data_IF_593986631108
#
_entry.id   IF_593986631108
#
_cell.length_a   1.000
_cell.length_b   1.000
_cell.length_c   1.000
_cell.angle_alpha   90.00
_cell.angle_beta   90.00
_cell.angle_gamma   90.00
#
_symmetry.space_group_name_H-M   'P 1'
#
loop_
_entity.id
_entity.type
_entity.pdbx_description
1 polymer ?
#
# COMPACT_ATOMS: atom_id res chain seq x y z
N UNK A 1 -14.68 27.51 -7.18
CA UNK A 1 -14.67 26.19 -6.58
C UNK A 1 -12.95 26.00 -5.66
N UNK A 2 -13.11 26.30 -4.38
CA UNK A 2 -11.65 26.33 -3.67
C UNK A 2 -10.96 24.94 -3.84
N UNK A 3 -10.03 25.03 -4.38
CA UNK A 3 -9.30 23.61 -4.28
C UNK A 3 -8.97 23.46 -2.33
N UNK A 4 -9.33 22.34 -2.11
CA UNK A 4 -9.18 21.96 -0.35
C UNK A 4 -7.80 22.00 -0.28
N UNK A 5 -7.12 23.00 0.93
CA UNK A 5 -5.89 22.75 1.67
C UNK A 5 -5.57 21.10 2.12
N UNK A 6 -4.16 20.97 1.11
CA UNK A 6 -3.74 19.97 1.16
C UNK A 6 -2.67 19.65 1.81
N UNK A 7 -2.34 19.11 2.78
CA UNK A 7 -1.18 18.89 3.38
C UNK A 7 -0.06 17.82 2.85
N UNK A 8 1.32 17.83 2.68
CA UNK A 8 2.24 16.73 2.49
C UNK A 8 2.20 16.25 3.63
N UNK A 9 2.10 15.23 4.01
CA UNK A 9 2.48 14.18 5.08
C UNK A 9 4.27 13.98 5.38
N UNK A 10 4.42 13.17 4.20
CA UNK A 10 5.54 12.88 3.69
C UNK A 10 7.06 13.79 4.57
N UNK A 11 8.35 12.90 5.32
CA UNK A 11 8.75 13.46 5.66
C UNK A 11 9.95 13.68 4.26
N UNK A 12 10.40 14.72 4.07
CA UNK A 12 11.98 15.18 2.82
C UNK A 12 12.72 14.19 2.73
N UNK A 13 13.17 13.74 3.81
CA UNK A 13 14.70 13.08 3.80
C UNK A 13 14.39 11.81 4.32
N UNK A 14 12.73 11.26 4.24
CA UNK A 14 12.68 9.55 3.81
C UNK A 14 12.35 9.04 2.41
N UNK A 15 13.02 8.17 1.66
CA UNK A 15 12.91 7.55 0.97
C UNK A 15 11.80 6.38 1.15
N UNK A 16 10.81 6.05 -0.04
CA UNK A 16 9.80 5.01 0.44
C UNK A 16 10.01 3.92 -0.32
N UNK A 17 10.90 3.87 -1.37
CA UNK A 17 11.20 2.97 -1.59
C UNK A 17 12.93 2.66 -2.27
N UNK A 18 13.63 1.92 -1.51
CA UNK A 18 14.99 1.42 -1.31
C UNK A 18 15.66 0.92 -3.31
N UNK A 19 16.35 1.62 -3.73
CA UNK A 19 17.05 1.68 -5.08
C UNK A 19 17.79 0.36 -4.72
N UNK A 20 18.57 0.00 -6.37
CA UNK A 20 19.21 -0.62 -6.43
C UNK A 20 21.08 -0.33 -7.30
N UNK A 21 21.43 -1.48 -7.59
CA UNK A 21 22.92 -0.89 -8.01
C UNK A 21 22.44 -0.14 -9.40
N UNK A 22 21.68 0.48 -10.21
CA UNK A 22 21.49 1.06 -11.40
C UNK A 22 20.45 1.93 -10.82
N UNK A 23 19.21 1.94 -9.35
CA UNK A 23 18.57 3.47 -9.28
C UNK A 23 19.16 3.73 -7.84
N UNK A 24 18.72 4.94 -7.93
CA UNK A 24 18.86 5.59 -6.24
C UNK A 24 17.49 5.34 -5.92
N UNK A 25 17.78 5.55 -4.16
CA UNK A 25 16.37 5.55 -3.36
C UNK A 25 15.33 6.53 -3.88
N UNK A 26 13.91 6.55 -3.63
CA UNK A 26 13.38 7.55 -4.22
C UNK A 26 12.19 7.79 -3.16
N UNK A 27 11.21 8.36 -3.55
CA UNK A 27 9.77 8.44 -2.83
C UNK A 27 8.97 8.54 -3.39
N UNK A 28 8.15 7.64 -4.16
CA UNK A 28 7.42 7.66 -5.04
C UNK A 28 5.71 7.71 -4.59
N UNK A 29 5.76 7.49 -2.87
CA UNK A 29 4.37 7.04 -2.44
C UNK A 29 4.61 8.31 -1.71
N UNK A 30 3.46 9.30 -1.97
CA UNK A 30 2.74 10.51 -1.33
C UNK A 30 1.06 10.14 -0.39
N UNK A 31 1.68 11.01 0.57
CA UNK A 31 0.72 10.63 1.60
C UNK A 31 0.12 12.23 1.96
N UNK A 32 -1.27 12.70 1.38
CA UNK A 32 -1.72 14.06 1.77
C UNK A 32 -2.89 14.34 2.46
N UNK A 33 -3.05 14.66 3.70
CA UNK A 33 -4.07 15.30 4.33
C UNK A 33 -4.95 16.25 3.87
N UNK A 34 -6.02 16.36 4.13
CA UNK A 34 -7.32 17.33 3.76
C UNK A 34 -7.60 17.78 5.24
N UNK A 35 -7.77 19.19 5.28
CA UNK A 35 -8.51 19.36 6.85
C UNK A 35 -7.24 19.74 7.89
N UNK A 36 -7.76 19.82 9.36
CA UNK A 36 -6.63 19.71 10.58
C UNK A 36 -7.06 19.14 11.43
N UNK A 37 -6.15 17.77 11.18
CA UNK A 37 -6.42 16.58 11.68
C UNK A 37 -5.09 16.48 12.76
N UNK A 38 -4.99 16.10 14.25
CA UNK A 38 -3.50 15.43 14.65
C UNK A 38 -3.38 14.50 14.24
N UNK A 39 -2.31 14.15 13.06
CA UNK A 39 -1.56 13.07 12.34
C UNK A 39 -0.13 12.95 12.17
N UNK A 40 0.03 11.47 12.72
CA UNK A 40 1.40 11.27 12.77
C UNK A 40 1.94 10.68 11.34
N UNK A 41 2.67 10.39 10.60
CA UNK A 41 3.62 9.91 9.35
C UNK A 41 4.60 9.03 10.03
N UNK A 42 4.89 7.71 9.35
CA UNK A 42 6.73 7.44 9.62
C UNK A 42 6.59 6.23 8.34
N UNK A 43 7.35 5.92 8.22
CA UNK A 43 8.24 4.81 7.47
C UNK A 43 8.55 3.62 8.37
N UNK A 44 8.23 2.53 7.95
CA UNK A 44 8.13 1.80 9.18
C UNK A 44 9.08 1.01 9.17
N UNK A 45 10.08 0.89 10.27
CA UNK A 45 11.49 -0.32 9.58
C UNK A 45 11.24 -1.94 9.83
N UNK A 46 9.77 -1.89 9.00
CA UNK A 46 9.43 -3.43 8.52
C UNK A 46 10.15 -3.97 7.57
N UNK A 47 11.15 -4.95 7.39
CA UNK A 47 11.49 -5.35 5.64
C UNK A 47 10.33 -6.95 5.66
N UNK A 48 9.90 -6.61 4.46
CA UNK A 48 8.83 -7.57 3.85
C UNK A 48 9.76 -7.92 2.42
N UNK A 49 11.00 -8.04 2.17
CA UNK A 49 11.37 -8.28 1.37
C UNK A 49 10.85 -7.61 -0.20
N UNK A 50 10.29 -6.49 0.11
CA UNK A 50 10.28 -5.48 -0.91
C UNK A 50 11.03 -4.46 -1.04
N UNK A 51 10.91 -4.10 -2.09
CA UNK A 51 11.90 -2.38 -2.63
C UNK A 51 11.03 -1.65 -1.79
N UNK A 52 9.65 -1.58 -1.63
CA UNK A 52 8.76 -0.14 -1.00
C UNK A 52 8.74 -0.75 0.63
N UNK A 53 8.96 0.25 1.34
CA UNK A 53 8.88 0.40 2.94
C UNK A 53 7.61 0.90 2.81
N UNK A 54 6.42 0.12 4.16
CA UNK A 54 5.41 0.32 4.81
C UNK A 54 5.34 1.53 5.32
N UNK A 55 4.16 2.32 4.90
CA UNK A 55 3.87 3.71 5.67
C UNK A 55 2.96 3.75 6.01
N UNK A 56 3.28 3.94 7.50
CA UNK A 56 2.08 4.33 8.82
C UNK A 56 1.86 5.84 8.98
N UNK A 57 0.33 5.67 8.88
CA UNK A 57 -0.53 6.91 9.47
C UNK A 57 -1.21 6.40 10.86
N UNK A 58 -1.05 7.92 11.56
CA UNK A 58 -1.55 7.20 12.46
C UNK A 58 -2.47 8.68 13.26
N UNK A 59 -3.63 8.50 12.59
CA UNK A 59 -4.84 9.48 12.96
C UNK A 59 -5.16 9.78 14.62
N UNK A 60 -4.58 10.94 15.69
CA UNK A 60 -5.19 10.90 17.12
C UNK A 60 -7.11 11.67 16.58
N UNK A 61 -8.01 11.12 17.01
CA UNK A 61 -9.38 11.64 17.20
C UNK A 61 -10.53 10.51 18.79
N UNK A 62 -11.37 11.24 18.53
CA UNK A 62 -11.97 10.76 19.83
C UNK A 62 -12.45 8.96 19.19
N UNK A 63 -12.56 8.13 20.06
CA UNK A 63 -12.99 6.74 20.07
C UNK A 63 -13.93 6.29 18.78
N UNK A 64 -12.66 5.73 17.55
CA UNK A 64 -13.16 5.24 16.40
C UNK A 64 -13.74 3.93 16.93
N UNK A 65 -14.87 3.36 16.23
CA UNK A 65 -15.55 2.44 15.92
C UNK A 65 -15.14 1.84 14.60
N UNK A 66 -14.40 0.77 14.40
CA UNK A 66 -13.98 0.34 12.97
C UNK A 66 -15.30 -0.28 12.32
N UNK A 67 -15.97 0.73 11.15
CA UNK A 67 -17.31 -0.65 11.01
C UNK A 67 -16.88 -1.58 9.99
N UNK A 68 -16.93 -2.72 10.31
CA UNK A 68 -16.57 -3.80 9.48
C UNK A 68 -17.00 -4.34 8.17
N UNK A 69 -16.62 -3.85 7.15
CA UNK A 69 -17.12 -4.14 5.75
C UNK A 69 -16.81 -5.70 5.25
N UNK A 70 -17.41 -6.16 4.39
CA UNK A 70 -17.02 -7.44 3.57
C UNK A 70 -15.89 -7.32 3.05
N UNK A 71 -14.88 -7.90 2.79
CA UNK A 71 -13.66 -7.74 2.42
C UNK A 71 -13.49 -9.24 1.24
N UNK A 72 -13.31 -9.27 -0.10
CA UNK A 72 -13.40 -10.22 -0.82
C UNK A 72 -11.72 -10.80 -0.83
N UNK A 73 -11.41 -11.84 -0.08
CA UNK A 73 -10.40 -12.32 0.18
C UNK A 73 -9.93 -13.47 -1.28
N UNK A 74 -9.40 -13.82 -2.09
CA UNK A 74 -8.73 -14.17 -3.22
C UNK A 74 -8.24 -15.29 -2.96
N UNK A 75 -8.67 -16.41 -3.25
CA UNK A 75 -7.82 -17.78 -2.66
C UNK A 75 -6.78 -18.22 -4.29
N UNK A 76 -5.50 -17.70 -4.05
CA UNK A 76 -4.75 -17.66 -5.01
C UNK A 76 -4.31 -19.53 -5.05
N UNK A 77 -4.46 -20.14 -4.55
CA UNK A 77 -4.25 -21.68 -4.71
C UNK A 77 -5.03 -22.34 -5.11
N UNK A 78 -6.27 -22.02 -4.99
CA UNK A 78 -7.49 -22.39 -5.84
C UNK A 78 -7.78 -22.26 -7.11
N UNK A 79 -6.91 -20.71 -7.27
CA UNK A 79 -6.67 -20.16 -8.53
C UNK A 79 -5.96 -20.93 -9.28
N UNK A 80 -4.44 -21.36 -9.20
CA UNK A 80 -3.55 -22.03 -9.33
C UNK A 80 -3.20 -23.39 -9.97
N UNK A 81 -4.47 -23.85 -8.62
CA UNK A 81 -5.03 -25.18 -9.29
C UNK A 81 -6.33 -25.26 -10.26
N UNK A 82 -6.81 -24.64 -10.81
CA UNK A 82 -7.80 -24.48 -11.72
C UNK A 82 -6.99 -24.28 -12.92
N UNK A 83 -6.04 -23.72 -12.91
CA UNK A 83 -5.21 -23.10 -14.02
C UNK A 83 -4.58 -24.22 -14.63
N UNK A 84 -3.50 -25.00 -13.86
CA UNK A 84 -3.08 -25.97 -14.01
C UNK A 84 -4.11 -26.81 -14.68
N UNK A 85 -5.12 -27.53 -14.39
CA UNK A 85 -6.20 -28.18 -14.63
C UNK A 85 -6.73 -27.75 -16.07
N UNK A 86 -6.41 -26.88 -16.20
CA UNK A 86 -7.17 -26.10 -17.80
C UNK A 86 -6.40 -26.46 -19.14
N UNK A 87 -4.85 -26.57 -18.97
CA UNK A 87 -3.42 -26.85 -19.32
C UNK A 87 -3.67 -28.07 -20.08
N UNK A 88 -4.47 -29.33 -19.12
CA UNK A 88 -4.09 -30.59 -19.33
C UNK A 88 -5.74 -31.43 -20.26
N UNK A 89 -6.10 -30.34 -21.31
CA UNK A 89 -6.87 -30.60 -21.90
C UNK A 89 -6.37 -31.13 -23.51
N UNK A 90 -6.14 -32.34 -23.81
CA UNK A 90 -5.74 -32.35 -25.36
C UNK A 90 -6.54 -31.58 -26.31
N UNK A 91 -5.73 -30.76 -27.70
CA UNK A 91 -6.45 -30.58 -28.51
C UNK A 91 -6.93 -31.37 -29.22
N UNK A 92 -8.35 -31.55 -29.38
CA UNK A 92 -8.91 -32.61 -30.40
C UNK A 92 -8.48 -32.16 -31.43
N UNK A 93 -7.59 -33.04 -32.29
CA UNK A 93 -7.89 -32.65 -33.63
C UNK A 93 -8.97 -33.38 -34.52
#
# INVERSE_FOLDING_TARGET
MEDPEMALLNEPDVTTRRGNSVARDTTPDLSWLSGTLDVSWRREAVDLESDQSVIGITIRGSRYRAVLGTAQITDWDKVRKFTKNKKRRPRKN
#
